data_IF_930660292514
#
_entry.id   IF_930660292514
#
_cell.length_a   1.000
_cell.length_b   1.000
_cell.length_c   1.000
_cell.angle_alpha   90.00
_cell.angle_beta   90.00
_cell.angle_gamma   90.00
#
_symmetry.space_group_name_H-M   'P 1'
#
loop_
_entity.id
_entity.type
_entity.pdbx_description
1 polymer ?
#
# COMPACT_ATOMS: atom_id res chain seq x y z
N UNK A 1 -6.57 25.97 -7.72
CA UNK A 1 -4.56 25.93 -7.92
C UNK A 1 -4.07 25.79 -6.88
N UNK A 2 -3.77 26.27 -5.77
CA UNK A 2 -3.39 26.55 -4.55
C UNK A 2 -3.66 24.85 -3.78
N UNK A 3 -4.62 24.68 -3.85
CA UNK A 3 -5.13 23.02 -3.03
C UNK A 3 -4.10 21.87 -3.74
N UNK A 4 -4.21 22.09 -5.21
CA UNK A 4 -3.45 21.33 -6.06
C UNK A 4 -2.02 20.89 -5.87
N UNK A 5 -1.06 21.86 -5.26
CA UNK A 5 0.00 22.21 -5.36
C UNK A 5 0.56 21.87 -3.94
N UNK A 6 -0.79 22.24 -2.74
CA UNK A 6 -0.45 22.05 -1.86
C UNK A 6 -0.74 20.14 -1.58
N UNK A 7 -1.71 19.55 -2.21
CA UNK A 7 -2.14 17.95 -2.05
C UNK A 7 -1.13 17.69 -2.84
N UNK A 8 0.10 18.19 -3.95
CA UNK A 8 0.82 17.53 -4.63
C UNK A 8 2.28 17.49 -4.12
N UNK A 9 2.42 18.25 -3.02
CA UNK A 9 3.45 18.65 -2.77
C UNK A 9 3.85 17.55 -0.77
N UNK A 10 2.34 17.34 -0.23
CA UNK A 10 2.15 16.46 0.63
C UNK A 10 2.16 14.88 0.02
N UNK A 11 1.52 14.84 -0.78
CA UNK A 11 1.14 13.66 -1.47
C UNK A 11 2.91 12.98 -2.24
N UNK A 12 4.15 13.85 -2.22
CA UNK A 12 5.21 13.45 -2.97
C UNK A 12 5.85 13.25 -1.53
N UNK A 13 5.64 13.92 -0.48
CA UNK A 13 6.53 14.52 0.90
C UNK A 13 6.29 12.66 1.03
N UNK A 14 4.59 12.52 1.57
CA UNK A 14 4.43 10.89 2.08
C UNK A 14 5.03 9.42 1.28
N UNK A 15 4.63 9.78 -0.11
CA UNK A 15 5.02 8.66 -1.12
C UNK A 15 6.25 8.58 -1.19
N UNK A 16 7.15 9.67 -0.85
CA UNK A 16 8.67 9.18 -1.10
C UNK A 16 9.79 9.21 0.28
N UNK A 17 8.82 9.86 1.13
CA UNK A 17 9.50 8.76 2.61
C UNK A 17 9.46 7.54 2.65
N UNK A 18 10.13 7.32 3.47
CA UNK A 18 9.63 5.50 3.63
C UNK A 18 8.97 5.50 4.91
N UNK A 19 7.83 4.68 4.86
CA UNK A 19 7.26 4.71 6.33
C UNK A 19 6.76 5.96 6.57
N UNK A 20 6.38 7.03 6.10
CA UNK A 20 5.60 7.99 6.27
C UNK A 20 4.72 7.89 5.47
N UNK A 21 3.34 7.34 5.89
CA UNK A 21 1.47 7.12 5.58
C UNK A 21 0.48 8.34 5.68
N UNK A 22 0.04 8.39 4.13
CA UNK A 22 -0.63 9.43 4.42
C UNK A 22 -1.93 9.66 5.55
N UNK A 23 -2.04 8.31 6.10
CA UNK A 23 -2.39 8.76 7.57
C UNK A 23 -2.31 9.63 8.59
N UNK A 24 -1.19 9.63 8.54
CA UNK A 24 -0.44 10.14 9.44
C UNK A 24 -0.63 11.71 9.67
N UNK A 25 -0.47 12.17 8.18
CA UNK A 25 -1.00 13.67 7.72
C UNK A 25 -2.42 13.90 7.70
N UNK A 26 -3.17 13.06 6.98
CA UNK A 26 -4.32 13.10 6.94
C UNK A 26 -5.19 13.57 8.64
N UNK A 27 -4.36 13.95 9.68
CA UNK A 27 -4.81 14.08 10.80
C UNK A 27 -4.48 16.07 11.09
N UNK A 28 -4.23 16.20 10.53
CA UNK A 28 -3.94 17.76 9.89
C UNK A 28 -5.19 18.20 9.38
N UNK A 29 -6.00 19.39 9.86
CA UNK A 29 -7.22 19.81 9.87
C UNK A 29 -6.85 20.02 8.31
N UNK A 30 -6.83 19.54 6.84
CA UNK A 30 -6.69 19.85 5.79
C UNK A 30 -7.55 19.94 5.13
N UNK A 31 -7.87 20.82 3.89
CA UNK A 31 -9.48 20.85 3.06
C UNK A 31 -9.46 19.43 2.53
N UNK A 32 -10.57 18.94 2.39
CA UNK A 32 -11.01 18.25 1.46
C UNK A 32 -10.20 17.52 0.64
N UNK A 33 -10.20 18.99 -0.70
CA UNK A 33 -9.42 18.52 -2.10
C UNK A 33 -7.70 18.47 -1.73
N UNK A 34 -6.75 18.78 -0.53
CA UNK A 34 -5.96 18.49 -0.01
C UNK A 34 -5.55 17.70 0.01
N UNK A 35 -6.79 16.60 0.92
CA UNK A 35 -6.47 15.43 1.67
C UNK A 35 -7.05 14.31 0.14
N UNK A 36 -7.40 14.71 -0.49
CA UNK A 36 -7.91 13.58 -1.43
C UNK A 36 -6.75 13.59 -2.76
N UNK A 37 -5.67 15.14 -2.72
CA UNK A 37 -4.83 14.99 -3.57
C UNK A 37 -3.98 14.36 -3.05
N UNK A 38 -3.34 14.82 -1.56
CA UNK A 38 -2.39 13.85 -1.45
C UNK A 38 -2.24 12.93 -1.24
N UNK A 39 -3.36 12.09 -0.88
CA UNK A 39 -3.84 10.84 -0.58
C UNK A 39 -3.45 9.88 -2.03
N UNK A 40 -4.18 10.29 -2.91
CA UNK A 40 -3.86 10.23 -4.78
C UNK A 40 -2.37 10.14 -4.95
N UNK A 41 -1.65 11.00 -5.11
CA UNK A 41 -0.12 11.60 -5.35
C UNK A 41 0.59 10.98 -4.56
N UNK A 42 -0.10 9.79 -3.36
CA UNK A 42 0.55 9.22 -2.34
C UNK A 42 0.82 7.79 -3.19
N UNK A 43 -0.32 7.33 -3.40
CA UNK A 43 -0.52 5.63 -4.33
C UNK A 43 0.35 6.01 -5.50
N UNK A 44 0.70 6.81 -6.12
CA UNK A 44 1.29 6.87 -7.32
C UNK A 44 3.15 6.65 -6.89
N UNK A 45 3.94 6.78 -5.85
CA UNK A 45 5.05 7.15 -5.33
C UNK A 45 5.50 6.25 -3.81
N UNK A 46 4.32 5.76 -3.36
CA UNK A 46 4.62 5.07 -1.86
C UNK A 46 5.64 3.76 -2.16
N UNK A 47 5.28 3.08 -3.50
CA UNK A 47 5.94 1.85 -4.18
C UNK A 47 7.29 2.06 -4.61
N UNK A 48 7.77 3.54 -4.27
CA UNK A 48 9.57 3.47 -4.68
C UNK A 48 10.32 3.49 -4.13
N UNK A 49 9.97 4.43 -2.12
CA UNK A 49 11.04 3.66 -1.40
C UNK A 49 10.87 2.15 -0.63
N UNK A 50 10.06 1.45 -1.01
CA UNK A 50 9.80 0.09 -1.05
C UNK A 50 10.78 -0.87 -2.22
N UNK A 51 10.93 -0.38 -2.97
CA UNK A 51 11.29 -0.86 -4.33
C UNK A 51 12.92 -0.67 -4.11
N UNK A 52 13.11 0.62 -3.33
CA UNK A 52 14.76 1.21 -3.35
C UNK A 52 14.95 0.59 -2.46
N UNK A 53 14.43 -0.11 -1.07
CA UNK A 53 15.49 -0.58 0.06
C UNK A 53 15.17 -1.96 0.60
N UNK A 54 14.37 -2.07 -0.74
CA UNK A 54 14.44 -4.30 -0.54
C UNK A 54 13.21 -4.48 0.63
N UNK A 55 12.63 -3.42 0.53
CA UNK A 55 11.34 -3.87 1.44
C UNK A 55 9.96 -3.95 0.76
N UNK A 56 9.77 -5.65 1.08
CA UNK A 56 9.05 -6.28 0.40
C UNK A 56 7.28 -5.71 0.87
N UNK A 57 7.15 -5.31 0.04
CA UNK A 57 5.38 -5.27 0.48
C UNK A 57 4.91 -6.70 0.70
N UNK A 58 3.80 -6.72 1.56
CA UNK A 58 3.52 -8.30 2.35
C UNK A 58 3.19 -9.56 1.67
N UNK A 59 3.62 -10.13 0.14
CA UNK A 59 3.15 -10.79 -0.56
C UNK A 59 3.97 -12.15 -1.08
N UNK A 60 5.72 -11.71 -1.39
CA UNK A 60 6.21 -12.58 -1.90
C UNK A 60 6.69 -13.68 -1.39
N UNK A 61 6.50 -14.93 -2.37
CA UNK A 61 6.25 -16.47 -2.43
C UNK A 61 7.52 -17.01 -3.06
N UNK A 62 8.92 -16.24 -3.38
CA UNK A 62 10.07 -16.85 -4.21
C UNK A 62 11.35 -16.41 -3.45
N UNK A 63 11.81 -17.27 -3.83
CA UNK A 63 13.08 -17.51 -2.96
C UNK A 63 14.36 -16.25 -3.68
N UNK A 64 13.89 -16.00 -4.33
CA UNK A 64 14.26 -14.56 -4.82
C UNK A 64 14.06 -13.00 -4.63
N UNK A 65 14.53 -12.12 -4.40
CA UNK A 65 13.90 -10.82 -4.22
C UNK A 65 12.68 -10.54 -4.57
N UNK A 66 11.89 -9.53 -4.23
CA UNK A 66 10.70 -8.94 -4.60
C UNK A 66 10.57 -7.93 -6.51
N UNK A 67 9.64 -8.90 -7.37
CA UNK A 67 9.48 -8.21 -8.53
C UNK A 67 10.10 -6.59 -8.85
N UNK A 68 9.60 -5.96 -7.72
CA UNK A 68 9.95 -4.24 -7.60
C UNK A 68 11.77 -4.07 -7.08
N UNK A 69 12.13 -5.02 -6.13
CA UNK A 69 13.40 -4.89 -5.51
C UNK A 69 14.42 -5.18 -6.85
N UNK A 70 14.12 -6.53 -7.40
CA UNK A 70 15.09 -6.80 -8.40
C UNK A 70 15.01 -5.80 -9.74
N UNK A 71 13.91 -5.37 -10.13
CA UNK A 71 13.89 -4.51 -10.80
C UNK A 71 15.03 -2.99 -10.66
N UNK A 72 15.05 -2.91 -9.23
CA UNK A 72 16.18 -2.43 -8.57
C UNK A 72 17.40 -2.41 -9.16
N UNK A 73 17.87 -3.95 -8.73
CA UNK A 73 19.31 -4.42 -8.53
C UNK A 73 19.53 -4.73 -10.24
N UNK A 74 18.49 -4.46 -11.07
CA UNK A 74 18.80 -4.64 -12.35
C UNK A 74 19.39 -3.59 -13.07
N UNK A 75 18.97 -2.28 -12.39
CA UNK A 75 19.61 -1.08 -13.00
C UNK A 75 18.11 -0.41 -13.70
N UNK A 76 16.98 -1.04 -13.25
CA UNK A 76 15.98 -0.68 -13.93
C UNK A 76 15.34 0.68 -13.05
N UNK A 77 15.43 0.99 -12.56
CA UNK A 77 15.52 1.42 -11.16
C UNK A 77 14.00 2.77 -11.89
N UNK A 78 14.53 3.27 -13.63
CA UNK A 78 13.95 4.28 -13.82
C UNK A 78 12.61 4.15 -14.79
N UNK A 79 12.89 2.85 -15.45
CA UNK A 79 11.23 1.90 -15.74
C UNK A 79 10.27 1.64 -14.56
N UNK A 80 10.85 1.49 -13.50
CA UNK A 80 10.03 0.92 -12.37
C UNK A 80 8.90 2.32 -12.08
N UNK A 81 9.95 3.10 -11.84
CA UNK A 81 8.97 4.00 -11.47
C UNK A 81 7.95 5.02 -12.54
N UNK A 82 8.11 4.59 -13.70
CA UNK A 82 7.81 5.11 -15.06
C UNK A 82 6.46 4.21 -14.83
N UNK A 83 6.77 2.69 -14.20
CA UNK A 83 5.63 2.06 -14.40
C UNK A 83 4.64 2.75 -13.60
N UNK A 84 5.16 2.37 -12.18
CA UNK A 84 4.38 2.81 -11.07
C UNK A 84 3.43 4.10 -11.49
N UNK A 85 4.10 5.15 -12.10
CA UNK A 85 3.41 6.05 -11.73
C UNK A 85 2.36 5.93 -13.53
N UNK A 86 2.92 5.56 -14.09
CA UNK A 86 1.87 5.55 -15.46
C UNK A 86 0.71 4.58 -15.48
N UNK A 87 0.68 3.32 -15.12
CA UNK A 87 0.05 2.26 -14.29
C UNK A 87 -0.96 2.90 -13.47
N UNK A 88 -0.41 4.00 -12.18
CA UNK A 88 -1.55 4.46 -11.38
C UNK A 88 -2.67 5.87 -12.43
N UNK A 89 -1.69 6.52 -13.04
CA UNK A 89 -2.42 7.11 -14.12
C UNK A 89 -3.65 6.85 -14.34
N UNK A 90 -3.23 5.38 -15.15
CA UNK A 90 -4.01 5.12 -16.30
C UNK A 90 -5.21 4.28 -15.01
N UNK A 91 -5.23 3.58 -13.78
CA UNK A 91 -5.83 3.21 -13.23
C UNK A 91 -6.62 4.45 -12.68
N UNK A 92 -6.01 5.39 -12.17
CA UNK A 92 -7.66 6.71 -11.92
C UNK A 92 -8.55 6.87 -13.08
N UNK A 93 -7.98 7.01 -14.36
CA UNK A 93 -8.95 7.18 -15.73
C UNK A 93 -9.70 6.36 -15.54
N UNK A 94 -9.29 4.79 -15.68
CA UNK A 94 -10.09 3.85 -15.72
C UNK A 94 -11.46 3.74 -14.36
N UNK A 95 -10.43 3.62 -13.07
CA UNK A 95 -12.18 4.45 -12.07
C UNK A 95 -12.97 5.23 -12.77
N UNK A 96 -12.47 6.40 -12.86
CA UNK A 96 -13.94 7.13 -13.62
C UNK A 96 -14.67 6.51 -14.43
N UNK A 97 -14.22 6.17 -15.57
CA UNK A 97 -14.78 5.35 -16.23
C UNK A 97 -15.85 4.57 -15.85
N UNK A 98 -15.18 3.45 -14.83
CA UNK A 98 -15.94 2.32 -14.10
C UNK A 98 -16.51 2.90 -12.73
N UNK A 99 -17.30 3.90 -12.74
CA UNK A 99 -18.06 4.59 -11.96
C UNK A 99 -19.66 4.22 -12.07
N UNK A 100 -20.24 4.53 -12.67
CA UNK A 100 -21.16 4.23 -13.20
C UNK A 100 -21.94 2.55 -12.91
N UNK A 101 -20.91 2.14 -13.36
CA UNK A 101 -20.91 0.70 -12.48
C UNK A 101 -20.79 0.71 -11.35
N UNK A 102 -19.89 1.25 -10.90
CA UNK A 102 -19.61 0.87 -9.38
C UNK A 102 -20.55 1.71 -8.46
N UNK A 103 -21.26 2.55 -8.78
CA UNK A 103 -22.71 3.62 -8.19
C UNK A 103 -23.29 2.43 -8.19
N UNK A 104 -23.88 1.26 -9.22
CA UNK A 104 -24.81 0.62 -9.04
C UNK A 104 -24.49 -1.45 -7.97
N UNK A 105 -23.08 -1.09 -7.78
CA UNK A 105 -22.87 -2.15 -6.93
C UNK A 105 -22.50 -1.74 -5.43
N UNK A 106 -21.84 -0.93 -5.14
CA UNK A 106 -21.21 -0.55 -3.93
C UNK A 106 -22.44 -0.59 -3.11
N UNK A 107 -23.58 0.17 -3.47
CA UNK A 107 -24.63 0.09 -2.15
C UNK A 107 -24.92 -1.76 -2.01
N UNK A 108 -25.11 -2.14 -2.76
CA UNK A 108 -25.39 -3.80 -2.40
C UNK A 108 -24.58 -4.27 -1.59
N UNK A 109 -23.23 -3.81 -1.34
CA UNK A 109 -22.62 -4.84 -0.19
C UNK A 109 -23.02 -4.76 1.35
N UNK A 110 -23.45 -5.71 1.59
CA UNK A 110 -23.70 -5.81 3.25
C UNK A 110 -22.80 -6.26 4.00
N UNK A 111 -22.32 -5.98 5.53
CA UNK A 111 -21.38 -6.60 6.50
C UNK A 111 -21.06 -7.85 6.60
N UNK A 112 -22.47 -8.58 6.18
CA UNK A 112 -22.56 -10.10 5.98
C UNK A 112 -21.63 -11.18 4.92
N UNK A 113 -21.54 -10.23 3.38
CA UNK A 113 -20.93 -10.20 2.33
C UNK A 113 -19.58 -10.23 2.58
N UNK A 114 -19.05 -8.91 3.21
CA UNK A 114 -17.52 -8.82 3.90
C UNK A 114 -17.42 -9.76 4.64
N UNK A 115 -17.85 -10.23 5.90
CA UNK A 115 -17.45 -11.27 6.81
C UNK A 115 -17.05 -12.45 6.25
N UNK A 116 -18.17 -12.88 5.52
CA UNK A 116 -18.06 -14.65 4.46
C UNK A 116 -16.79 -13.97 3.57
N UNK A 117 -16.43 -13.16 3.12
CA UNK A 117 -15.25 -12.77 2.10
C UNK A 117 -13.93 -12.99 3.06
N UNK A 118 -13.98 -12.13 4.03
CA UNK A 118 -12.52 -12.62 5.30
C UNK A 118 -12.48 -13.73 5.71
N UNK A 119 -13.63 -14.38 5.68
CA UNK A 119 -13.24 -16.00 6.13
C UNK A 119 -12.65 -16.97 5.18
N UNK A 120 -13.43 -16.05 3.58
CA UNK A 120 -13.22 -17.46 2.91
C UNK A 120 -11.68 -17.03 2.52
N UNK A 121 -11.29 -15.33 2.08
CA UNK A 121 -9.82 -15.16 2.06
C UNK A 121 -8.95 -15.33 3.15
N UNK A 122 -9.49 -15.53 4.62
CA UNK A 122 -8.26 -16.30 5.16
C UNK A 122 -8.25 -17.54 5.23
N UNK A 123 -8.71 -18.21 4.56
CA UNK A 123 -8.63 -19.66 4.41
C UNK A 123 -8.19 -19.81 3.11
N UNK A 124 -8.21 -18.74 2.07
CA UNK A 124 -7.20 -19.18 0.53
C UNK A 124 -5.70 -18.84 1.27
N UNK A 125 -5.18 -17.83 1.72
CA UNK A 125 -3.71 -17.36 2.27
C UNK A 125 -2.97 -18.41 3.08
N UNK A 126 -3.85 -19.40 3.78
CA UNK A 126 -3.47 -20.27 4.12
C UNK A 126 -3.33 -21.18 3.37
N UNK A 127 -4.33 -22.09 2.86
CA UNK A 127 -3.99 -23.12 1.79
C UNK A 127 -3.01 -23.11 0.71
N UNK A 128 -3.19 -21.44 0.39
CA UNK A 128 -2.04 -21.42 -0.47
C UNK A 128 -0.07 -21.71 -0.75
N UNK A 129 -0.28 -21.44 0.78
CA UNK A 129 1.25 -21.73 1.42
C UNK A 129 1.79 -23.36 1.50
N UNK A 130 2.78 -23.52 0.93
CA UNK A 130 3.49 -24.64 0.83
C UNK A 130 3.54 -25.24 2.37
N UNK A 131 3.40 -24.79 3.72
CA UNK A 131 3.17 -25.48 4.69
C UNK A 131 2.12 -24.73 5.53
N UNK A 132 0.94 -25.61 5.43
CA UNK A 132 -0.68 -25.07 5.93
C UNK A 132 -0.29 -24.78 7.22
N UNK A 133 0.48 -25.57 8.28
CA UNK A 133 0.09 -25.33 9.69
C UNK A 133 1.02 -24.02 10.11
N UNK A 134 2.16 -24.44 9.48
CA UNK A 134 3.14 -22.70 9.83
C UNK A 134 2.33 -21.65 9.50
N UNK A 135 1.55 -21.85 8.15
CA UNK A 135 0.83 -20.70 7.89
C UNK A 135 -0.64 -20.21 8.79
N UNK A 136 -1.17 -21.19 9.13
CA UNK A 136 -2.43 -21.39 9.82
C UNK A 136 -1.27 -20.13 11.28
N UNK A 137 -0.35 -20.99 12.12
CA UNK A 137 0.14 -20.89 13.55
C UNK A 137 0.24 -19.17 13.44
N UNK A 138 1.42 -18.74 12.21
CA UNK A 138 1.39 -16.80 11.63
C UNK A 138 -0.19 -16.44 11.43
N UNK A 139 -0.69 -16.99 11.17
CA UNK A 139 -2.29 -16.36 11.02
C UNK A 139 -2.91 -16.17 12.29
N UNK A 140 -2.59 -17.10 13.06
CA UNK A 140 -3.30 -17.19 14.55
C UNK A 140 -2.59 -16.02 15.55
N UNK A 141 -1.15 -16.08 15.75
CA UNK A 141 -0.08 -15.49 16.23
C UNK A 141 -0.95 -13.65 15.62
N UNK A 142 -0.48 -13.41 14.86
CA UNK A 142 -0.91 -12.25 14.00
C UNK A 142 -2.16 -11.98 14.75
N UNK A 143 -2.92 -12.93 14.25
CA UNK A 143 -4.53 -12.20 14.56
C UNK A 143 -4.77 -11.95 16.16
N UNK A 144 -4.17 -13.13 17.02
CA UNK A 144 -4.07 -12.28 18.68
C UNK A 144 -3.40 -11.41 18.52
N UNK A 145 -2.43 -10.91 18.05
CA UNK A 145 -1.55 -9.65 18.68
C UNK A 145 -2.55 -8.20 18.22
N UNK A 146 -3.37 -8.80 16.50
CA UNK A 146 -4.40 -7.76 16.15
C UNK A 146 -5.21 -7.28 17.27
N UNK A 147 -6.31 -8.77 17.76
CA UNK A 147 -7.27 -8.49 18.84
C UNK A 147 -6.25 -7.87 20.42
N UNK A 148 -4.98 -8.20 20.37
CA UNK A 148 -4.65 -7.38 22.00
C UNK A 148 -5.02 -5.80 21.56
N UNK A 149 -4.11 -5.58 20.67
CA UNK A 149 -3.33 -4.56 20.04
C UNK A 149 -4.79 -2.79 19.77
N UNK A 150 -5.88 -3.87 19.28
CA UNK A 150 -7.14 -2.96 19.08
C UNK A 150 -8.24 -2.83 20.30
N UNK A 151 -7.23 -4.09 21.45
CA UNK A 151 -7.60 -3.10 22.76
C UNK A 151 -7.09 -2.45 23.75
N UNK A 152 -5.98 -1.69 23.12
CA UNK A 152 -5.13 -1.09 24.10
C UNK A 152 -5.81 0.20 23.74
N UNK A 153 -5.14 1.03 25.20
CA UNK A 153 -5.67 2.24 25.12
C UNK A 153 -4.71 3.27 24.01
N UNK A 154 -4.47 3.02 22.78
CA UNK A 154 -3.62 3.30 21.61
C UNK A 154 -4.35 4.44 20.78
N UNK A 155 -3.68 5.65 20.25
CA UNK A 155 -4.75 5.91 19.53
C UNK A 155 -4.52 5.63 17.99
N UNK A 156 -3.67 4.91 17.44
CA UNK A 156 -3.37 4.53 16.70
C UNK A 156 -2.85 2.59 16.29
N UNK A 157 -3.71 1.84 16.28
CA UNK A 157 -3.33 0.75 16.73
C UNK A 157 -2.52 -0.24 15.70
N UNK A 158 -2.67 0.75 14.01
CA UNK A 158 -2.53 0.04 12.53
C UNK A 158 -1.05 0.62 12.60
N UNK A 159 -0.36 1.83 12.95
CA UNK A 159 0.71 2.41 12.82
C UNK A 159 1.74 1.45 13.02
N UNK A 160 1.82 1.19 14.53
CA UNK A 160 2.65 -0.25 15.23
C UNK A 160 2.74 -1.46 14.72
N UNK A 161 1.32 -1.79 14.63
CA UNK A 161 1.24 -2.93 14.00
C UNK A 161 1.76 -3.17 12.69
N UNK A 162 1.64 -2.51 11.29
CA UNK A 162 2.21 -2.38 10.63
C UNK A 162 3.58 -1.84 10.29
N UNK A 163 4.04 -1.07 10.69
CA UNK A 163 5.29 -0.82 10.79
C UNK A 163 6.20 -2.10 11.57
N UNK A 164 6.03 -2.72 12.51
CA UNK A 164 6.99 -3.70 12.67
C UNK A 164 6.24 -4.99 12.04
N UNK A 165 4.99 -4.99 11.82
CA UNK A 165 5.16 -6.60 11.11
C UNK A 165 5.52 -6.33 9.52
N UNK A 166 6.01 -5.58 9.09
CA UNK A 166 5.80 -5.25 7.18
C UNK A 166 7.26 -4.43 7.69
N UNK A 167 7.45 -3.34 7.73
CA UNK A 167 8.34 -2.24 7.37
C UNK A 167 10.07 -2.59 7.92
N UNK A 168 9.75 -3.05 9.59
CA UNK A 168 11.08 -3.16 10.19
C UNK A 168 12.13 -3.98 10.03
N UNK A 169 11.31 -5.44 10.02
CA UNK A 169 12.03 -6.45 9.63
C UNK A 169 13.07 -6.32 8.49
N UNK A 170 12.53 -6.12 7.33
CA UNK A 170 13.00 -5.34 6.28
C UNK A 170 14.02 -4.22 6.00
N UNK A 171 14.09 -3.54 6.57
CA UNK A 171 14.70 -2.60 7.18
C UNK A 171 15.95 -3.16 7.71
N UNK A 172 16.01 -4.14 8.93
CA UNK A 172 16.90 -4.37 9.54
C UNK A 172 17.70 -5.59 8.37
N UNK A 173 16.75 -6.57 7.88
CA UNK A 173 17.39 -7.07 6.87
C UNK A 173 18.45 -6.13 5.85
N UNK A 174 17.70 -5.56 5.04
CA UNK A 174 18.70 -4.52 4.07
C UNK A 174 20.09 -4.04 4.64
N UNK A 175 20.01 -3.59 6.06
CA UNK A 175 20.91 -2.63 6.68
C UNK A 175 21.73 -3.96 7.21
N UNK A 176 21.35 -5.24 7.50
CA UNK A 176 22.86 -6.45 7.27
C UNK A 176 23.19 -6.67 6.37
N UNK A 177 22.02 -6.85 4.92
CA UNK A 177 22.45 -7.12 3.70
C UNK A 177 22.50 -5.96 2.43
N UNK A 178 23.33 -5.30 2.82
CA UNK A 178 23.35 -3.68 1.55
C UNK A 178 23.55 -4.53 0.25
N UNK A 179 23.06 -4.14 -0.92
CA UNK A 179 22.93 -4.72 -1.91
C UNK A 179 24.47 -4.41 -2.48
N UNK A 180 25.03 -4.94 -3.87
CA UNK A 180 26.34 -4.42 -4.22
C UNK A 180 25.74 -2.93 -5.39
N UNK A 181 26.56 -2.57 -5.82
CA UNK A 181 26.98 -1.05 -6.26
C UNK A 181 25.69 -1.26 -7.26
N UNK A 182 24.32 -0.63 -6.84
CA UNK A 182 23.17 -0.36 -8.13
C UNK A 182 23.85 1.11 -9.06
N UNK A 183 23.03 0.80 -9.83
CA UNK A 183 23.05 1.66 -10.87
C UNK A 183 21.56 2.67 -10.90
N UNK A 184 21.56 3.63 -10.23
CA UNK A 184 20.24 4.44 -10.16
C UNK A 184 19.92 5.35 -11.35
N UNK A 185 19.50 4.91 -12.58
CA UNK A 185 19.92 5.85 -13.90
C UNK A 185 18.25 5.88 -13.79
N UNK A 186 18.31 7.09 -14.64
CA UNK A 186 16.54 7.11 -15.89
C UNK A 186 16.55 6.16 -16.86
N UNK A 187 15.75 5.56 -17.33
CA UNK A 187 15.39 4.38 -18.03
C UNK A 187 14.03 4.51 -18.84
N UNK A 188 13.77 4.21 -19.65
CA UNK A 188 12.82 4.04 -20.94
C UNK A 188 11.64 2.74 -20.06
N UNK A 189 10.36 3.17 -20.39
CA UNK A 189 9.43 2.49 -19.97
C UNK A 189 9.59 1.35 -21.53
N UNK A 190 9.98 0.42 -21.01
CA UNK A 190 10.24 -0.95 -22.46
C UNK A 190 8.64 -1.02 -22.57
N UNK A 191 7.88 -2.07 -21.93
CA UNK A 191 6.41 -1.76 -21.12
C UNK A 191 5.59 -1.68 -22.32
N UNK A 192 5.05 -2.86 -23.13
CA UNK A 192 4.09 -2.16 -24.30
C UNK A 192 2.87 -1.64 -23.65
N UNK A 193 2.12 -0.18 -24.56
CA UNK A 193 1.10 0.38 -23.73
C UNK A 193 -0.06 -0.49 -23.77
N UNK A 194 -0.09 -1.66 -24.53
CA UNK A 194 -1.65 -2.36 -24.87
C UNK A 194 -1.65 -3.12 -22.79
N UNK A 195 0.15 -3.93 -22.90
CA UNK A 195 0.05 -4.72 -21.80
C UNK A 195 -0.44 -3.63 -20.49
N UNK A 196 0.48 -2.34 -20.11
CA UNK A 196 0.08 -1.68 -19.38
C UNK A 196 -1.23 -1.55 -19.01
N UNK A 197 -2.15 -1.30 -20.19
CA UNK A 197 -3.61 -1.27 -20.18
C UNK A 197 -4.24 -2.30 -20.28
N UNK A 198 -4.17 -3.60 -20.17
CA UNK A 198 -4.49 -4.61 -19.94
C UNK A 198 -5.01 -4.62 -18.44
N UNK A 199 -3.42 -5.07 -17.70
CA UNK A 199 -3.36 -5.22 -16.57
C UNK A 199 -3.66 -3.96 -15.59
N UNK A 200 -3.61 -2.94 -15.88
CA UNK A 200 -4.37 -1.69 -15.21
C UNK A 200 -5.34 -1.72 -14.99
N UNK A 201 -6.43 -2.53 -15.75
CA UNK A 201 -7.72 -2.56 -15.91
C UNK A 201 -7.86 -3.92 -15.07
N UNK A 202 -7.36 -4.61 -14.79
CA UNK A 202 -7.18 -6.13 -14.28
C UNK A 202 -7.40 -5.62 -12.28
N UNK A 203 -6.18 -4.36 -11.91
CA UNK A 203 -5.48 -3.77 -11.28
C UNK A 203 -6.96 -2.92 -10.55
N UNK A 204 -7.50 -2.31 -11.43
CA UNK A 204 -8.34 -1.64 -11.57
C UNK A 204 -9.53 -2.16 -11.00
N UNK A 205 -9.90 -3.36 -11.19
CA UNK A 205 -11.52 -4.61 -10.86
C UNK A 205 -10.33 -4.94 -9.25
N UNK A 206 -9.87 -5.27 -9.59
CA UNK A 206 -8.86 -5.69 -8.05
C UNK A 206 -9.39 -4.49 -7.19
N UNK A 207 -8.90 -3.40 -7.29
CA UNK A 207 -8.91 -1.63 -6.55
C UNK A 207 -10.33 -1.96 -5.94
N UNK A 208 -11.35 -1.91 -7.13
CA UNK A 208 -12.79 -1.91 -7.03
C UNK A 208 -13.41 -2.28 -5.90
N UNK A 209 -13.08 -3.86 -5.68
CA UNK A 209 -13.43 -4.88 -5.14
C UNK A 209 -12.21 -4.38 -3.56
N UNK A 210 -11.45 -4.31 -3.63
CA UNK A 210 -10.76 -3.75 -2.56
C UNK A 210 -11.42 -2.48 -1.53
N UNK A 211 -12.10 -1.65 -1.83
CA UNK A 211 -12.96 -0.11 -1.96
C UNK A 211 -13.86 -1.08 -1.20
N UNK A 212 -14.44 -2.12 -1.30
CA UNK A 212 -15.73 -2.86 -1.08
C UNK A 212 -15.35 -3.59 0.13
N UNK A 213 -14.71 -4.52 -0.05
CA UNK A 213 -14.12 -5.84 0.81
C UNK A 213 -13.22 -5.88 1.40
N UNK A 214 -13.91 -6.28 3.31
CA UNK A 214 -12.34 -5.73 4.02
C UNK A 214 -11.59 -6.39 4.12
N UNK A 215 -10.45 -5.77 4.83
CA UNK A 215 -9.07 -6.60 4.65
C UNK A 215 -8.19 -6.90 3.34
N UNK A 216 -9.20 -6.62 2.21
CA UNK A 216 -8.62 -7.18 0.91
C UNK A 216 -7.26 -5.60 0.64
N UNK A 217 -6.05 -6.26 0.86
CA UNK A 217 -5.13 -5.37 -0.14
C UNK A 217 -4.70 -5.37 -1.18
N UNK A 218 -3.74 -4.54 -1.92
CA UNK A 218 -3.15 -4.30 -3.02
C UNK A 218 -2.25 -5.71 -3.28
N UNK A 219 -1.58 -5.85 -2.24
CA UNK A 219 -0.84 -7.38 -2.66
C UNK A 219 -1.88 -8.75 -2.30
N UNK A 220 -2.33 -8.60 -1.47
CA UNK A 220 -3.46 -9.95 -1.64
C UNK A 220 -4.34 -10.11 -2.76
N UNK A 221 -4.67 -8.89 -3.64
CA UNK A 221 -4.89 -8.85 -4.93
C UNK A 221 -4.24 -8.65 -6.23
N UNK A 222 -2.38 -9.14 -5.77
CA UNK A 222 -1.23 -9.48 -6.65
C UNK A 222 -1.36 -10.77 -6.66
N UNK A 223 -1.24 -11.30 -5.09
CA UNK A 223 -1.34 -12.80 -5.51
C UNK A 223 -1.93 -13.30 -6.12
N UNK A 224 -3.36 -12.80 -5.86
CA UNK A 224 -4.46 -13.58 -7.19
C UNK A 224 -4.27 -12.76 -8.34
N UNK A 225 -4.00 -12.02 -8.85
CA UNK A 225 -3.00 -11.49 -9.91
C UNK A 225 -2.01 -12.30 -10.85
N UNK A 226 -1.25 -13.15 -9.60
CA UNK A 226 0.15 -13.72 -10.56
C UNK A 226 0.04 -14.77 -11.17
N UNK A 227 -1.15 -14.75 -11.13
CA UNK A 227 -1.50 -16.62 -11.56
C UNK A 227 -2.09 -15.68 -13.21
N UNK A 228 -2.21 -14.81 -13.42
CA UNK A 228 -2.49 -14.21 -14.70
C UNK A 228 -1.32 -13.28 -15.68
N UNK A 229 -0.32 -13.27 -14.70
CA UNK A 229 0.65 -12.56 -15.20
C UNK A 229 2.01 -13.95 -15.79
N UNK A 230 2.84 -13.33 -16.58
CA UNK A 230 4.31 -13.62 -16.91
C UNK A 230 5.58 -13.48 -16.16
N UNK A 231 5.54 -11.89 -16.13
CA UNK A 231 6.54 -11.46 -15.99
C UNK A 231 6.77 -10.06 -14.84
N UNK A 232 7.59 -9.53 -13.98
CA UNK A 232 7.48 -8.81 -13.06
C UNK A 232 6.98 -7.60 -13.09
N UNK A 233 6.99 -7.20 -14.35
CA UNK A 233 6.45 -5.85 -14.50
C UNK A 233 4.83 -5.86 -14.91
N UNK A 234 4.02 -7.16 -15.30
CA UNK A 234 2.60 -7.29 -15.45
C UNK A 234 2.19 -7.29 -14.02
N UNK A 235 3.19 -7.88 -13.13
CA UNK A 235 2.56 -8.26 -11.94
C UNK A 235 2.59 -6.54 -10.76
N UNK A 236 3.51 -5.98 -11.33
CA UNK A 236 3.76 -4.45 -10.45
C UNK A 236 2.32 -3.66 -11.41
N UNK A 237 2.41 -3.83 -12.19
CA UNK A 237 1.19 -2.74 -13.31
C UNK A 237 -0.02 -3.09 -12.03
N UNK A 238 -0.23 -4.58 -12.24
CA UNK A 238 -1.88 -4.80 -11.27
C UNK A 238 -1.64 -4.39 -9.91
N UNK A 239 -0.58 -4.86 -9.14
CA UNK A 239 0.15 -4.03 -7.48
C UNK A 239 -0.01 -2.15 -7.74
N UNK A 240 0.11 -1.27 -8.22
CA UNK A 240 0.16 0.14 -8.49
C UNK A 240 -0.85 0.32 -8.85
N UNK A 241 -1.84 -0.66 -10.08
CA UNK A 241 -2.96 -0.11 -10.43
C UNK A 241 -3.65 0.03 -9.15
N UNK A 242 -4.22 -1.41 -8.36
CA UNK A 242 -5.24 -1.81 -7.62
C UNK A 242 -4.87 -0.94 -5.85
N UNK A 243 -3.99 -0.40 -5.66
CA UNK A 243 -3.47 0.57 -4.62
C UNK A 243 -4.14 1.79 -4.96
N UNK A 244 -3.60 2.64 -6.26
CA UNK A 244 -4.95 3.50 -6.78
C UNK A 244 -6.08 3.57 -6.72
N UNK A 245 -6.44 2.68 -7.27
CA UNK A 245 -8.21 2.37 -7.72
C UNK A 245 -9.12 2.27 -6.36
N UNK A 246 -7.98 1.37 -5.51
CA UNK A 246 -8.80 0.76 -4.32
C UNK A 246 -8.81 2.57 -3.93
N UNK A 247 -8.06 3.25 -3.31
CA UNK A 247 -7.97 4.83 -2.83
C UNK A 247 -8.72 5.42 -3.87
N UNK A 248 -9.09 5.56 -5.41
CA UNK A 248 -9.99 6.33 -5.74
C UNK A 248 -11.69 6.19 -5.96
N UNK A 249 -11.89 4.48 -5.50
CA UNK A 249 -13.05 4.27 -5.79
C UNK A 249 -13.81 4.31 -4.23
N UNK A 250 -12.37 4.59 -3.15
CA UNK A 250 -13.09 4.36 -1.45
C UNK A 250 -13.75 6.14 -1.29
N UNK A 251 -13.19 6.78 -2.59
CA UNK A 251 -13.83 8.50 -2.64
C UNK A 251 -15.22 8.11 -2.70
N UNK A 252 -15.59 7.27 -3.84
CA UNK A 252 -16.71 7.37 -4.70
C UNK A 252 -17.83 6.46 -3.91
N UNK A 253 -17.07 5.39 -2.96
CA UNK A 253 -17.68 4.43 -1.86
C UNK A 253 -18.12 5.38 -0.45
N UNK A 254 -17.52 6.21 0.07
CA UNK A 254 -17.89 7.29 0.81
C UNK A 254 -18.75 8.16 0.43
N UNK A 255 -18.68 8.55 -1.26
CA UNK A 255 -20.11 9.26 -1.44
C UNK A 255 -21.28 8.40 -1.35
N UNK A 256 -21.09 7.34 -1.55
CA UNK A 256 -22.53 6.31 -1.89
C UNK A 256 -22.67 5.93 -0.63
N UNK A 257 -22.14 5.67 0.22
CA UNK A 257 -22.78 4.42 1.50
C UNK A 257 -22.12 5.40 2.32
N UNK A 258 -21.39 5.90 2.95
CA UNK A 258 -21.07 7.07 3.64
C UNK A 258 -19.89 5.83 4.59
N UNK A 259 -19.23 4.61 3.49
CA UNK A 259 -18.36 3.84 4.65
C UNK A 259 -16.66 4.37 4.21
N UNK A 260 -15.92 4.33 5.31
CA UNK A 260 -14.49 4.68 5.31
C UNK A 260 -13.61 3.59 5.13
N UNK A 261 -13.05 3.52 4.18
CA UNK A 261 -11.86 2.32 3.93
C UNK A 261 -10.95 2.41 4.42
N UNK A 262 -10.12 3.79 4.20
CA UNK A 262 -8.94 4.27 4.20
C UNK A 262 -8.94 5.29 5.53
N UNK A 263 -7.81 5.66 6.01
CA UNK A 263 -7.89 6.81 6.88
C UNK A 263 -7.42 8.10 6.64
N UNK A 264 -7.69 8.14 5.24
CA UNK A 264 -7.53 9.73 4.72
C UNK A 264 -9.10 9.60 4.40
N UNK A 265 -9.91 8.74 4.08
CA UNK A 265 -11.45 8.76 3.99
C UNK A 265 -11.87 8.89 5.18
N UNK A 266 -11.57 8.90 6.29
CA UNK A 266 -11.93 8.91 7.76
C UNK A 266 -11.80 10.70 7.74
N UNK A 267 -10.47 11.16 7.79
CA UNK A 267 -10.03 12.83 7.27
C UNK A 267 -11.01 13.83 6.66
N UNK A 268 -11.62 12.93 5.25
CA UNK A 268 -12.36 13.47 4.72
C UNK A 268 -13.51 13.72 5.47
N UNK A 269 -14.11 12.44 5.68
CA UNK A 269 -15.85 12.70 6.44
C UNK A 269 -16.47 12.45 5.48
N UNK A 270 -17.11 14.06 5.35
CA UNK A 270 -18.86 13.54 4.50
C UNK A 270 -18.50 14.11 3.29
N UNK A 271 -18.80 13.71 2.19
CA UNK A 271 -18.41 13.46 0.75
C UNK A 271 -19.61 13.79 -0.03
N UNK A 272 -20.54 15.04 -0.69
CA UNK A 272 -21.45 14.27 -1.76
C UNK A 272 -21.34 13.90 -2.48
N UNK A 273 -22.00 13.01 -3.80
CA UNK A 273 -21.69 12.38 -4.97
C UNK A 273 -21.57 13.97 -5.85
N UNK A 274 -22.29 15.06 -5.59
CA UNK A 274 -21.97 16.45 -6.14
C UNK A 274 -20.61 16.86 -6.61
N UNK A 275 -19.60 16.32 -5.20
CA UNK A 275 -18.29 17.06 -5.24
C UNK A 275 -17.01 15.78 -5.91
N UNK A 276 -17.75 14.66 -6.04
CA UNK A 276 -17.40 13.51 -6.92
C UNK A 276 -15.90 14.23 -8.15
N UNK A 277 -17.25 15.12 -9.35
CA UNK A 277 -16.48 15.35 -10.33
C UNK A 277 -15.74 16.50 -10.10
N UNK A 278 -15.49 17.33 -8.88
CA UNK A 278 -14.59 18.14 -8.68
C UNK A 278 -13.39 17.74 -8.31
N UNK A 279 -13.36 16.54 -7.29
CA UNK A 279 -11.96 15.80 -6.73
C UNK A 279 -11.55 14.65 -7.97
N UNK A 280 -12.55 14.30 -8.49
CA UNK A 280 -11.22 13.50 -9.56
C UNK A 280 -10.76 14.11 -10.97
N UNK A 281 -11.43 15.36 -11.55
CA UNK A 281 -10.52 16.10 -11.63
C UNK A 281 -9.44 16.94 -11.37
N UNK A 282 -9.84 17.21 -10.28
CA UNK A 282 -8.57 17.69 -9.41
C UNK A 282 -7.39 16.46 -9.43
N UNK A 283 -7.80 15.40 -9.30
CA UNK A 283 -6.85 13.99 -8.95
C UNK A 283 -6.11 13.92 -10.49
N UNK A 284 -7.06 13.70 -11.25
CA UNK A 284 -6.42 14.04 -13.08
C UNK A 284 -5.21 15.03 -12.80
N UNK A 285 -5.72 15.90 -12.61
CA UNK A 285 -4.66 17.55 -12.77
C UNK A 285 -3.49 17.00 -12.00
N UNK A 286 -3.66 16.52 -10.29
CA UNK A 286 -2.39 16.05 -9.66
C UNK A 286 -1.54 14.76 -10.53
N UNK A 287 -2.43 14.14 -11.13
CA UNK A 287 -1.92 12.96 -12.37
C UNK A 287 -0.68 13.53 -13.34
N UNK A 288 -1.30 14.32 -13.76
CA UNK A 288 -1.00 14.67 -14.94
C UNK A 288 0.38 15.22 -14.32
N UNK A 289 0.90 16.44 -12.96
CA UNK A 289 1.73 17.12 -12.58
C UNK A 289 2.88 15.80 -12.03
N UNK A 290 2.32 14.76 -11.49
CA UNK A 290 2.90 13.26 -11.18
C UNK A 290 3.98 12.75 -12.08
N UNK A 291 3.44 12.67 -13.65
CA UNK A 291 3.59 11.76 -14.28
C UNK A 291 5.02 13.02 -15.06
N UNK A 292 5.09 14.15 -14.86
CA UNK A 292 6.05 14.84 -15.04
C UNK A 292 7.50 15.01 -14.53
N UNK A 293 6.69 15.18 -12.83
CA UNK A 293 7.68 15.55 -12.12
C UNK A 293 8.38 14.28 -11.41
N UNK A 294 7.32 13.65 -11.00
CA UNK A 294 7.78 12.18 -10.15
C UNK A 294 9.18 11.06 -10.42
N UNK A 295 9.42 10.88 -11.79
CA UNK A 295 10.53 10.13 -12.53
C UNK A 295 11.69 11.15 -12.00
N UNK A 296 11.77 12.29 -11.73
CA UNK A 296 13.02 13.19 -11.73
C UNK A 296 13.67 13.18 -9.99
N UNK A 297 12.33 13.45 -9.54
CA UNK A 297 12.30 13.37 -8.09
C UNK A 297 12.91 12.20 -7.34
N UNK A 298 12.40 11.06 -8.14
CA UNK A 298 12.40 9.59 -7.38
C UNK A 298 13.88 9.11 -7.79
N UNK A 299 14.50 9.03 -8.95
CA UNK A 299 15.91 9.21 -9.38
C UNK A 299 16.94 10.15 -8.66
N UNK A 300 16.74 11.31 -8.32
CA UNK A 300 17.39 12.31 -7.23
C UNK A 300 17.27 11.47 -6.09
N UNK A 301 16.24 10.56 -5.44
CA UNK A 301 16.37 10.75 -4.21
C UNK A 301 17.04 9.28 -3.86
N UNK A 302 17.04 8.54 -5.05
CA UNK A 302 17.54 6.87 -5.23
C UNK A 302 19.38 7.21 -5.07
N UNK A 303 19.74 8.17 -5.93
CA UNK A 303 20.88 8.52 -5.81
C UNK A 303 21.47 9.17 -4.58
N UNK A 304 20.88 9.74 -4.05
CA UNK A 304 20.77 10.00 -2.26
C UNK A 304 21.12 8.86 -1.44
N UNK A 305 19.93 8.12 -1.58
CA UNK A 305 20.03 7.16 -0.94
C UNK A 305 21.07 6.05 -0.75
N UNK A 306 21.17 5.42 -1.74
CA UNK A 306 21.94 4.76 -2.57
C UNK A 306 23.83 5.36 -2.42
N UNK A 307 23.80 6.92 -2.27
CA UNK A 307 25.12 7.31 -1.93
C UNK A 307 25.32 6.98 -0.14
N UNK A 308 24.56 6.52 0.48
CA UNK A 308 24.52 6.70 1.81
C UNK A 308 23.70 5.13 2.45
N UNK A 309 23.58 4.18 1.64
CA UNK A 309 22.75 3.44 1.92
C UNK A 309 22.76 2.95 3.11
N UNK A 310 23.35 2.88 4.28
CA UNK A 310 23.06 2.09 5.40
C UNK A 310 22.83 3.03 6.45
N UNK A 311 23.29 4.47 5.84
CA UNK A 311 22.82 5.60 6.92
C UNK A 311 21.24 6.42 6.18
N UNK A 312 20.76 5.74 5.24
CA UNK A 312 19.48 5.87 4.79
C UNK A 312 18.64 5.30 5.47
N UNK A 313 19.20 3.85 5.45
CA UNK A 313 18.16 2.92 6.82
C UNK A 313 18.01 3.19 8.02
N UNK A 314 19.40 3.56 8.78
CA UNK A 314 19.44 3.75 9.84
C UNK A 314 18.37 4.75 10.19
N UNK A 315 18.73 5.93 9.30
CA UNK A 315 17.63 7.28 9.85
C UNK A 315 16.25 6.72 9.21
N UNK A 316 15.86 6.38 8.18
CA UNK A 316 14.32 5.64 8.08
C UNK A 316 13.74 4.66 9.62
N UNK A 317 15.10 4.07 9.88
CA UNK A 317 14.30 2.80 11.37
C UNK A 317 14.03 3.82 12.81
N UNK A 318 15.23 4.68 13.06
CA UNK A 318 15.19 5.79 14.19
C UNK A 318 13.84 6.75 13.58
N UNK A 319 13.64 7.08 12.71
CA UNK A 319 12.55 8.39 12.23
C UNK A 319 11.23 7.35 12.52
N UNK A 320 10.82 6.07 11.94
CA UNK A 320 9.66 5.17 12.01
C UNK A 320 9.73 4.69 14.14
N UNK A 321 10.40 4.54 14.80
CA UNK A 321 10.71 4.26 15.89
C UNK A 321 10.02 5.97 16.66
N UNK A 322 10.34 6.91 16.00
CA UNK A 322 10.44 8.32 16.69
C UNK A 322 8.90 8.94 16.54
N UNK A 323 8.32 8.51 14.82
CA UNK A 323 6.75 8.39 14.89
C UNK A 323 5.98 7.67 15.95
N UNK A 324 6.35 6.28 15.98
CA UNK A 324 5.60 4.88 16.46
C UNK A 324 5.48 5.76 18.06
N UNK A 325 6.61 6.44 18.91
CA UNK A 325 6.52 7.26 20.26
C UNK A 325 5.61 8.28 19.83
N UNK A 326 5.97 9.07 18.93
CA UNK A 326 4.27 10.70 18.81
C UNK A 326 3.64 10.08 18.64
N UNK A 327 2.91 9.14 18.35
CA UNK A 327 1.51 8.37 18.19
C UNK A 327 0.91 7.51 19.52
N UNK A 328 1.73 7.04 20.09
CA UNK A 328 1.43 6.27 20.74
C UNK A 328 1.67 5.42 21.96
N UNK A 329 2.55 6.90 22.50
CA UNK A 329 4.11 6.55 23.30
C UNK A 329 4.65 5.30 23.51
N UNK A 330 5.04 5.14 24.86
CA UNK A 330 5.60 3.89 24.82
C UNK A 330 5.08 2.43 24.60
N UNK A 331 3.70 2.52 24.66
CA UNK A 331 2.93 1.45 24.32
C UNK A 331 2.92 1.60 22.94
N UNK A 332 2.81 2.14 21.96
CA UNK A 332 3.33 1.44 20.76
C UNK A 332 4.27 1.55 20.12
N UNK A 333 5.73 2.00 20.78
CA UNK A 333 6.60 1.14 20.67
C UNK A 333 7.10 -0.06 21.15
N UNK A 334 5.93 -0.84 22.45
CA UNK A 334 6.24 -1.88 22.41
C UNK A 334 5.17 -2.83 21.41
N UNK A 335 4.37 -2.31 21.54
CA UNK A 335 3.35 -3.43 19.88
C UNK A 335 4.40 -2.98 19.12
N UNK A 336 5.62 -2.32 18.32
CA UNK A 336 5.94 -2.12 17.52
C UNK A 336 6.93 -2.90 17.27
N UNK A 337 7.60 -3.32 18.73
CA UNK A 337 8.68 -4.12 18.78
C UNK A 337 7.94 -5.77 18.46
N UNK A 338 6.96 -5.92 19.58
CA UNK A 338 6.25 -7.29 19.18
C UNK A 338 6.02 -7.35 17.90
N UNK A 339 5.06 -6.67 17.28
CA UNK A 339 4.91 -6.98 15.85
C UNK A 339 6.23 -7.43 14.95
N UNK A 340 7.32 -6.30 15.22
CA UNK A 340 8.38 -6.75 14.00
C UNK A 340 9.07 -8.01 14.82
N UNK A 341 9.31 -8.81 15.96
CA UNK A 341 9.61 -9.85 16.32
C UNK A 341 8.61 -11.07 15.47
N UNK A 342 7.42 -11.07 15.51
CA UNK A 342 6.48 -11.66 14.63
C UNK A 342 6.93 -11.65 12.94
N UNK A 343 7.21 -10.06 12.61
CA UNK A 343 7.39 -10.10 11.33
C UNK A 343 8.43 -11.08 11.10
N UNK A 344 9.28 -11.07 11.89
CA UNK A 344 10.69 -12.04 11.43
C UNK A 344 10.37 -13.46 10.86
N UNK A 345 8.87 -14.08 11.34
CA UNK A 345 8.92 -15.48 12.09
C UNK A 345 8.55 -15.97 10.77
N UNK A 346 7.16 -15.55 9.60
CA UNK A 346 6.88 -15.76 8.40
C UNK A 346 8.16 -16.54 7.49
N UNK A 347 8.68 -15.53 7.10
CA UNK A 347 10.19 -16.31 6.10
C UNK A 347 10.82 -16.83 6.81
N UNK A 348 11.44 -16.89 8.14
CA UNK A 348 12.40 -17.92 8.64
C UNK A 348 11.48 -19.55 8.70
N UNK A 349 10.09 -19.29 8.26
CA UNK A 349 9.19 -20.16 8.39
C UNK A 349 8.57 -21.02 6.68
N UNK A 350 9.00 -20.14 5.72
CA UNK A 350 8.75 -20.60 4.45
C UNK A 350 7.88 -20.12 4.27
N UNK A 351 7.12 -19.31 4.83
CA UNK A 351 5.70 -18.80 4.90
C UNK A 351 5.68 -17.14 4.33
N UNK A 352 4.47 -17.29 3.46
CA UNK A 352 4.46 -15.85 2.89
C UNK A 352 4.41 -14.91 4.07
N UNK A 353 4.29 -13.53 3.71
CA UNK A 353 3.93 -12.34 4.77
C UNK A 353 2.51 -11.83 5.13
N UNK A 354 2.21 -12.09 3.72
CA UNK A 354 0.13 -11.61 3.67
C UNK A 354 0.01 -12.50 4.78
N UNK A 355 0.25 -13.45 4.75
CA UNK A 355 -0.52 -14.67 6.52
C UNK A 355 -0.20 -13.64 7.58
N UNK A 356 0.19 -12.65 7.99
CA UNK A 356 0.27 -11.48 8.81
C UNK A 356 -1.19 -11.25 8.64
N UNK A 357 -1.90 -10.59 7.69
CA UNK A 357 -3.12 -10.12 7.52
C UNK A 357 -4.34 -10.79 8.57
N UNK A 358 -3.89 -12.12 9.05
CA UNK A 358 -4.79 -12.55 10.45
C UNK A 358 -4.53 -10.69 11.41
N UNK A 359 -3.79 -10.24 11.65
CA UNK A 359 -4.15 -8.75 12.53
C UNK A 359 -5.17 -8.54 11.83
N UNK A 360 -5.97 -8.16 10.95
CA UNK A 360 -6.54 -7.28 10.62
C UNK A 360 -8.43 -8.81 10.68
N UNK A 361 -7.52 -9.77 10.05
CA UNK A 361 -9.02 -10.76 9.95
C UNK A 361 -9.22 -11.32 10.83
N UNK A 362 -8.79 -11.81 11.59
CA UNK A 362 -9.07 -12.47 13.40
C UNK A 362 -10.06 -11.38 13.58
N UNK A 363 -9.48 -10.26 13.87
CA UNK A 363 -10.72 -9.33 14.91
C UNK A 363 -11.75 -9.45 14.16
N UNK A 364 -11.97 -9.14 13.19
CA UNK A 364 -13.69 -9.12 12.05
C UNK A 364 -13.90 -10.12 12.03
N UNK A 365 -13.41 -11.74 12.05
CA UNK A 365 -14.06 -12.61 12.21
C UNK A 365 -14.72 -12.69 13.81
N UNK A 366 -13.77 -12.85 14.95
CA UNK A 366 -14.30 -13.14 16.34
C UNK A 366 -15.20 -11.61 16.61
N UNK A 367 -14.88 -10.76 16.83
CA UNK A 367 -16.19 -9.97 17.50
C UNK A 367 -16.81 -9.16 16.68
N UNK A 368 -16.77 -9.07 14.95
CA UNK A 368 -17.62 -7.82 14.13
C UNK A 368 -17.05 -6.79 14.33
N UNK A 369 -15.97 -6.06 14.90
CA UNK A 369 -16.04 -4.83 15.41
C UNK A 369 -14.69 -3.95 14.64
N UNK A 370 -14.84 -4.09 13.23
CA UNK A 370 -13.85 -3.32 12.21
C UNK A 370 -14.97 -2.51 11.16
#
# INVERSE_FOLDING_TARGET
MRELVEGVLLGTLTGLTPGLHVNSLSRLSLPIPVLFTMGLVHTFLDSIPSALFGVPDSDDTVPSLLPSHRMVLEGRFGELVRLSISSSFIALILSILFLPIYSFIAPLYTFKIGLIFVIFLSIVLIVLQRNRIRALLIFLFSGFLGYSAFNLPIRDPFYPLFTGLFALPLLIEAYRNPPAEIEIADSELKVPTKTILKFSALGTLFGALASLLPTLTAGQASLIGSRFTKDDEEFLTIVYSTNTAAYSFSLANLALTGKTRNGVMVAIGDVSIGELPYLYLLGVSAGMLVLVLAPRLAIAMGKLAFKRYKLSIASILVFLFVLGFIYDGLIGITLMLSAMFLGFLAPSWGVARVTYMGVLMLPIIVESII
#
